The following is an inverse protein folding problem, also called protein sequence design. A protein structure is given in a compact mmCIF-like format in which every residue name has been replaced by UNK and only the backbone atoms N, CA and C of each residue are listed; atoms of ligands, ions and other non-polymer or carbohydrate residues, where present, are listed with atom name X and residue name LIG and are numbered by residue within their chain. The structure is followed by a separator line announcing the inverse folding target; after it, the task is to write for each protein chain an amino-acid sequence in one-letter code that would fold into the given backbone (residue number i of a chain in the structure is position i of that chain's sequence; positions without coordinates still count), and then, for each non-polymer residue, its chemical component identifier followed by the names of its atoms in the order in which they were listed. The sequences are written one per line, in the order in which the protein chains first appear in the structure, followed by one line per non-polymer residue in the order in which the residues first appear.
data_IF_951431190337
#
_entry.id   IF_951431190337
#
_cell.length_a   1.000
_cell.length_b   1.000
_cell.length_c   1.000
_cell.angle_alpha   90.00
_cell.angle_beta   90.00
_cell.angle_gamma   90.00
#
_symmetry.space_group_name_H-M   'P 1'
#
loop_
_entity.id
_entity.type
_entity.pdbx_description
1 polymer ?
#
# COMPACT_ATOMS: atom_id res chain seq x y z
N UNK A 1 -5.10 -7.58 68.38
CA UNK A 1 -6.52 -8.18 67.38
C UNK A 1 -5.56 -8.03 65.41
N UNK A 2 -4.50 -9.18 65.39
CA UNK A 2 -4.40 -8.61 64.04
C UNK A 2 -5.66 -9.67 62.76
N UNK A 3 -5.60 -9.46 61.85
CA UNK A 3 -6.32 -9.99 60.47
C UNK A 3 -7.90 -9.07 60.75
N UNK A 4 -8.33 -7.93 59.45
CA UNK A 4 -8.29 -7.93 58.29
C UNK A 4 -7.29 -7.13 57.69
N UNK A 5 -6.10 -7.30 57.10
CA UNK A 5 -5.70 -6.84 56.24
C UNK A 5 -5.31 -7.48 54.83
N UNK A 6 -6.00 -8.33 54.77
CA UNK A 6 -6.00 -9.39 54.09
C UNK A 6 -6.75 -9.60 52.85
N UNK A 7 -7.63 -8.67 52.63
CA UNK A 7 -9.37 -8.18 51.75
C UNK A 7 -9.23 -7.74 50.92
N UNK A 8 -7.67 -6.69 51.30
CA UNK A 8 -7.82 -5.97 50.32
C UNK A 8 -6.40 -6.04 48.85
N UNK A 9 -5.81 -6.91 49.42
CA UNK A 9 -4.74 -7.67 48.37
C UNK A 9 -5.35 -8.64 47.71
N UNK A 10 -6.55 -9.12 47.72
CA UNK A 10 -7.21 -9.99 46.71
C UNK A 10 -7.64 -9.34 45.52
N UNK A 11 -7.92 -8.21 45.60
CA UNK A 11 -8.38 -7.47 44.29
C UNK A 11 -7.70 -6.74 43.18
N UNK A 12 -6.68 -6.98 43.18
CA UNK A 12 -5.49 -7.05 42.10
C UNK A 12 -4.72 -8.10 40.92
N UNK A 13 -5.06 -8.72 41.41
CA UNK A 13 -4.58 -9.92 40.47
C UNK A 13 -5.64 -11.10 39.47
N UNK A 14 -6.80 -10.74 40.04
CA UNK A 14 -7.63 -11.50 38.89
C UNK A 14 -8.91 -11.28 37.94
N UNK A 15 -8.65 -10.35 36.95
CA UNK A 15 -9.78 -9.62 36.11
C UNK A 15 -8.71 -9.50 34.08
N UNK A 16 -8.35 -10.77 33.82
CA UNK A 16 -7.99 -11.15 32.52
C UNK A 16 -9.53 -11.06 31.94
N UNK A 17 -9.48 -9.33 31.27
CA UNK A 17 -10.57 -9.90 30.42
C UNK A 17 -10.51 -11.19 29.97
N UNK A 18 -11.37 -11.81 28.80
CA UNK A 18 -11.70 -12.43 27.73
C UNK A 18 -10.57 -12.41 26.76
N UNK A 19 -10.91 -10.86 26.31
CA UNK A 19 -9.72 -10.49 25.12
C UNK A 19 -8.35 -10.86 25.62
N UNK A 20 -8.18 -10.72 26.71
CA UNK A 20 -6.65 -10.43 27.48
C UNK A 20 -6.18 -11.56 27.02
N UNK A 21 -7.16 -13.46 28.22
CA UNK A 21 -6.91 -14.23 27.98
C UNK A 21 -6.79 -15.04 26.63
N UNK A 22 -7.24 -14.19 25.74
CA UNK A 22 -7.18 -14.33 24.15
C UNK A 22 -6.10 -14.62 23.33
N UNK A 23 -5.81 -13.17 23.42
CA UNK A 23 -4.59 -12.75 23.21
C UNK A 23 -2.85 -13.20 23.94
N UNK A 24 -2.98 -13.77 25.06
CA UNK A 24 -2.28 -14.44 25.98
C UNK A 24 -2.02 -15.91 25.20
N UNK A 25 -3.31 -16.63 25.02
CA UNK A 25 -3.43 -17.95 24.61
C UNK A 25 -2.86 -17.98 22.83
N UNK A 26 -3.16 -16.65 22.50
CA UNK A 26 -2.49 -16.55 20.75
C UNK A 26 -1.03 -16.02 20.86
N UNK A 27 -0.54 -15.67 21.53
CA UNK A 27 0.96 -15.37 21.85
C UNK A 27 1.75 -16.90 21.87
N UNK A 28 1.06 -17.87 22.41
CA UNK A 28 1.24 -19.21 23.01
C UNK A 28 1.01 -20.25 21.87
N UNK A 29 0.56 -19.83 20.91
CA UNK A 29 0.01 -20.60 19.62
C UNK A 29 -0.68 -21.28 20.12
N UNK A 30 -1.73 -21.29 21.13
CA UNK A 30 -3.28 -22.01 21.60
C UNK A 30 -4.44 -21.65 20.72
N UNK A 31 -4.26 -21.20 19.52
CA UNK A 31 -4.84 -20.69 18.60
C UNK A 31 -6.79 -21.40 18.77
N UNK A 32 -6.95 -22.47 19.50
CA UNK A 32 -8.43 -22.88 19.81
C UNK A 32 -8.60 -22.24 20.86
N UNK A 33 -8.04 -22.19 21.72
CA UNK A 33 -7.78 -21.24 23.08
C UNK A 33 -8.37 -19.63 22.94
N UNK A 34 -7.74 -19.34 22.43
CA UNK A 34 -7.36 -18.24 21.84
C UNK A 34 -8.69 -17.58 21.29
N UNK A 35 -9.53 -18.31 20.14
CA UNK A 35 -10.47 -18.12 19.59
C UNK A 35 -11.42 -18.30 20.47
N UNK A 36 -11.86 -19.24 21.05
CA UNK A 36 -12.97 -19.68 22.45
C UNK A 36 -13.14 -18.51 23.27
N UNK A 37 -11.82 -17.75 23.60
CA UNK A 37 -12.00 -16.67 24.70
C UNK A 37 -12.30 -15.16 23.51
N UNK A 38 -11.61 -15.29 22.38
CA UNK A 38 -12.32 -14.19 21.00
C UNK A 38 -13.70 -14.33 21.20
N UNK A 39 -14.10 -15.50 21.03
CA UNK A 39 -15.61 -15.33 20.85
C UNK A 39 -16.45 -14.80 22.13
N UNK A 40 -15.98 -15.34 23.29
CA UNK A 40 -17.02 -14.94 24.51
C UNK A 40 -16.75 -12.83 24.62
N UNK A 41 -15.53 -12.58 24.23
CA UNK A 41 -15.11 -11.34 24.30
C UNK A 41 -15.98 -10.11 23.53
N UNK A 42 -15.83 -11.46 22.31
CA UNK A 42 -16.95 -10.08 21.59
C UNK A 42 -18.41 -10.75 21.28
N UNK A 43 -18.66 -11.59 22.42
CA UNK A 43 -19.94 -11.45 22.41
C UNK A 43 -20.75 -10.80 23.44
N UNK A 44 -19.84 -10.02 24.31
CA UNK A 44 -19.34 -8.83 25.01
C UNK A 44 -19.29 -7.82 24.33
N UNK A 45 -19.59 -7.03 23.22
CA UNK A 45 -19.09 -6.45 22.34
C UNK A 45 -17.29 -5.79 22.75
N UNK A 46 -16.83 -6.54 22.90
CA UNK A 46 -15.11 -6.48 23.02
C UNK A 46 -15.10 -6.27 21.42
N UNK A 47 -15.19 -5.21 20.72
CA UNK A 47 -15.30 -4.84 19.35
C UNK A 47 -13.70 -5.71 18.90
N UNK A 48 -12.47 -5.57 19.47
CA UNK A 48 -11.02 -5.76 18.91
C UNK A 48 -11.07 -7.55 18.65
N UNK A 49 -11.95 -8.40 19.59
CA UNK A 49 -11.91 -9.57 19.45
C UNK A 49 -12.95 -10.08 18.44
N UNK A 50 -14.11 -9.26 18.21
CA UNK A 50 -14.64 -9.24 17.01
C UNK A 50 -13.83 -9.25 15.51
N UNK A 51 -12.87 -8.06 15.86
CA UNK A 51 -11.79 -8.13 14.96
C UNK A 51 -10.92 -9.39 14.65
N UNK A 52 -10.27 -9.35 15.63
CA UNK A 52 -9.68 -10.96 15.82
C UNK A 52 -10.24 -12.24 14.94
N UNK A 53 -11.22 -12.38 15.12
CA UNK A 53 -12.11 -13.57 14.86
C UNK A 53 -12.31 -13.35 13.13
N UNK A 54 -12.71 -12.08 12.72
CA UNK A 54 -13.00 -11.72 11.43
C UNK A 54 -11.70 -12.27 11.00
N UNK A 55 -10.46 -12.13 11.56
CA UNK A 55 -9.04 -11.86 10.44
C UNK A 55 -8.94 -13.43 11.16
N UNK A 56 -9.43 -13.98 11.91
CA UNK A 56 -8.83 -15.96 11.96
C UNK A 56 -9.79 -16.50 10.80
N UNK A 57 -10.79 -16.13 10.79
CA UNK A 57 -11.80 -16.50 9.30
C UNK A 57 -11.51 -16.19 7.58
N UNK A 58 -10.74 -15.15 7.80
CA UNK A 58 -10.59 -14.45 6.62
C UNK A 58 -9.11 -15.60 6.36
N UNK A 59 -8.51 -15.80 6.93
CA UNK A 59 -7.20 -16.12 6.80
C UNK A 59 -6.80 -17.50 6.93
N UNK A 60 -7.87 -18.17 7.73
CA UNK A 60 -7.76 -19.92 7.68
C UNK A 60 -6.96 -20.42 9.02
N UNK A 61 -6.59 -19.76 9.52
CA UNK A 61 -5.70 -20.36 10.58
C UNK A 61 -6.43 -20.68 11.47
N UNK A 62 -6.26 -22.01 12.16
CA UNK A 62 -7.07 -23.31 12.44
C UNK A 62 -8.56 -23.47 12.41
N UNK A 63 -9.67 -22.08 11.64
CA UNK A 63 -10.70 -22.16 11.37
C UNK A 63 -10.48 -22.50 9.75
N UNK A 64 -11.11 -23.74 9.42
CA UNK A 64 -11.70 -23.79 7.81
C UNK A 64 -11.70 -21.82 6.78
N UNK A 65 -11.28 -21.45 6.03
CA UNK A 65 -11.37 -19.96 5.39
C UNK A 65 -12.60 -20.11 5.21
N UNK A 66 -13.44 -19.09 5.95
CA UNK A 66 -14.84 -18.69 5.69
C UNK A 66 -15.06 -16.89 5.62
N UNK A 67 -15.28 -16.37 4.34
CA UNK A 67 -15.39 -15.29 4.40
C UNK A 67 -16.67 -14.83 4.51
N UNK A 68 -17.49 -15.48 4.64
CA UNK A 68 -18.66 -14.76 5.25
C UNK A 68 -19.22 -14.67 6.70
N UNK A 69 -18.28 -15.30 7.72
CA UNK A 69 -18.05 -15.17 8.89
C UNK A 69 -17.06 -14.04 9.08
N UNK A 70 -16.07 -14.06 8.26
CA UNK A 70 -15.37 -12.90 8.30
C UNK A 70 -15.97 -11.53 7.92
N UNK A 71 -16.78 -11.57 7.29
CA UNK A 71 -17.65 -10.68 6.97
C UNK A 71 -18.58 -10.02 8.53
N UNK A 72 -19.44 -11.29 9.08
CA UNK A 72 -20.12 -10.56 10.22
C UNK A 72 -18.95 -10.36 11.30
N UNK A 73 -18.17 -10.73 11.31
CA UNK A 73 -17.46 -10.46 12.24
C UNK A 73 -16.80 -8.45 12.25
N UNK A 74 -15.79 -8.87 11.38
CA UNK A 74 -15.77 -7.82 10.97
C UNK A 74 -16.69 -6.36 10.96
N UNK A 75 -17.99 -6.59 10.65
CA UNK A 75 -18.67 -5.82 10.58
C UNK A 75 -19.08 -5.30 11.95
N UNK A 76 -19.64 -6.23 12.78
CA UNK A 76 -19.29 -6.24 14.66
C UNK A 76 -18.29 -5.28 14.86
N UNK A 77 -17.40 -5.48 14.50
CA UNK A 77 -16.02 -4.51 14.71
C UNK A 77 -16.11 -3.69 14.34
N UNK A 78 -16.46 -3.36 13.44
CA UNK A 78 -16.37 -1.86 12.58
C UNK A 78 -17.72 -0.96 12.64
N UNK A 79 -18.70 -1.40 13.29
CA UNK A 79 -19.64 -0.97 14.06
C UNK A 79 -19.54 0.05 15.40
N UNK A 80 -19.01 -1.03 16.04
CA UNK A 80 -18.02 -0.59 17.49
C UNK A 80 -16.51 0.55 17.03
N UNK A 81 -16.32 0.96 16.09
CA UNK A 81 -15.27 1.97 15.64
C UNK A 81 -14.20 1.50 15.26
N UNK A 82 -13.81 -0.06 15.13
CA UNK A 82 -12.56 -0.50 14.94
C UNK A 82 -12.07 -0.44 13.56
N UNK A 83 -11.69 0.50 13.08
CA UNK A 83 -11.50 1.38 11.69
C UNK A 83 -10.34 0.47 10.90
N UNK A 84 -9.83 -0.92 11.59
CA UNK A 84 -9.16 -1.78 10.63
C UNK A 84 -9.71 -3.04 10.33
N UNK A 85 -11.46 -3.05 11.22
CA UNK A 85 -12.17 -3.86 10.82
C UNK A 85 -12.82 -3.28 8.99
N UNK A 86 -13.25 -2.03 9.64
CA UNK A 86 -14.08 -1.25 8.60
C UNK A 86 -13.19 -1.45 6.77
N UNK A 87 -11.91 -1.35 7.20
CA UNK A 87 -10.93 -1.28 6.16
C UNK A 87 -10.77 -2.29 5.64
N UNK A 88 -10.58 -3.62 6.43
CA UNK A 88 -10.94 -5.21 6.06
C UNK A 88 -12.38 -5.40 5.62
N UNK A 89 -13.73 -4.98 6.04
CA UNK A 89 -14.66 -5.35 5.56
C UNK A 89 -15.01 -4.48 4.24
N UNK A 90 -14.70 -3.29 4.27
CA UNK A 90 -14.53 -2.58 2.57
C UNK A 90 -13.88 -3.11 1.90
N UNK A 91 -12.52 -4.44 2.14
CA UNK A 91 -11.29 -5.14 1.09
C UNK A 91 -12.46 -6.30 0.65
N UNK A 92 -13.73 -7.00 1.81
CA UNK A 92 -14.53 -7.92 0.41
C UNK A 92 -15.43 -7.46 0.30
N UNK A 93 -16.07 -6.16 0.34
CA UNK A 93 -17.13 -5.88 -0.65
C UNK A 93 -16.40 -5.16 -2.21
N UNK A 94 -15.08 -5.06 -1.72
CA UNK A 94 -15.15 -4.44 -2.91
C UNK A 94 -14.26 -5.26 -4.11
N UNK A 95 -13.74 -6.83 -3.11
CA UNK A 95 -13.60 -8.26 -3.87
C UNK A 95 -14.83 -9.58 -4.64
N UNK A 96 -15.75 -8.95 -3.46
CA UNK A 96 -17.05 -9.58 -3.46
C UNK A 96 -16.35 -11.23 -3.10
N UNK A 97 -16.11 -11.01 -1.73
CA UNK A 97 -15.64 -12.03 -0.85
C UNK A 97 -16.36 -12.40 0.31
N UNK A 98 -17.26 -13.90 0.43
CA UNK A 98 -18.02 -13.67 1.29
C UNK A 98 -19.52 -13.12 1.34
N UNK A 99 -19.55 -12.12 0.34
CA UNK A 99 -20.45 -11.31 0.09
C UNK A 99 -20.14 -10.86 -1.53
N UNK A 100 -21.58 -10.33 -2.07
CA UNK A 100 -21.51 -9.89 -3.62
C UNK A 100 -20.68 -8.40 -3.42
N UNK A 101 -19.98 -7.90 -4.28
CA UNK A 101 -19.54 -6.62 -4.58
C UNK A 101 -20.81 -6.20 -4.65
N UNK A 102 -19.75 -4.69 -4.07
CA UNK A 102 -20.22 -3.52 -4.09
C UNK A 102 -19.74 -2.45 -3.73
N UNK A 103 -19.16 -1.58 -4.84
CA UNK A 103 -18.01 -0.91 -4.57
C UNK A 103 -19.09 0.48 -3.69
N UNK A 104 -19.74 0.99 -3.73
CA UNK A 104 -20.47 1.78 -3.18
C UNK A 104 -20.93 1.42 -1.68
N UNK A 105 -20.65 0.01 -0.79
CA UNK A 105 -20.42 -0.18 0.25
C UNK A 105 -19.03 -0.51 0.70
N UNK A 106 -18.08 -0.77 -0.09
CA UNK A 106 -16.77 -0.47 0.02
C UNK A 106 -16.12 0.88 0.15
N UNK A 107 -16.29 2.27 -0.71
CA UNK A 107 -16.43 3.48 -0.61
C UNK A 107 -16.99 3.99 0.62
N UNK A 108 -17.94 3.82 1.31
CA UNK A 108 -18.68 4.02 2.73
C UNK A 108 -17.68 3.66 3.62
N UNK A 109 -17.44 2.59 3.97
CA UNK A 109 -16.35 1.38 4.83
C UNK A 109 -15.03 1.71 4.91
N UNK A 110 -14.38 2.29 3.70
CA UNK A 110 -12.94 2.72 3.37
C UNK A 110 -12.96 4.22 4.07
N UNK A 111 -14.17 5.35 3.59
CA UNK A 111 -14.53 6.69 4.31
C UNK A 111 -14.48 6.19 5.98
N UNK A 112 -15.50 5.39 6.26
CA UNK A 112 -15.15 5.57 7.99
C UNK A 112 -13.80 4.86 8.01
N UNK A 113 -13.36 4.51 7.90
CA UNK A 113 -12.48 3.64 7.89
C UNK A 113 -10.70 4.66 7.96
N UNK A 114 -10.81 5.73 6.79
CA UNK A 114 -9.78 6.13 6.88
C UNK A 114 -10.42 7.86 7.65
N UNK A 115 -11.06 8.35 7.53
CA UNK A 115 -11.46 8.99 8.79
C UNK A 115 -11.40 8.32 10.06
N UNK A 116 -11.06 7.40 10.57
CA UNK A 116 -11.01 6.71 12.08
C UNK A 116 -9.33 6.69 12.34
N UNK A 117 -8.68 6.90 11.09
CA UNK A 117 -6.89 6.72 11.75
C UNK A 117 -6.69 5.58 10.25
N UNK A 118 -7.32 4.81 10.05
CA UNK A 118 -6.71 3.45 8.81
C UNK A 118 -6.18 4.22 8.02
N UNK A 119 -5.44 4.81 7.90
CA UNK A 119 -5.25 5.42 6.73
C UNK A 119 -4.47 4.82 5.31
N UNK A 120 -4.12 3.62 5.56
CA UNK A 120 -4.17 2.54 4.34
C UNK A 120 -5.65 2.63 3.38
N UNK A 121 -6.86 2.37 4.01
CA UNK A 121 -8.18 2.90 3.52
C UNK A 121 -8.54 4.33 2.80
N UNK A 122 -7.48 5.23 2.80
CA UNK A 122 -7.82 6.88 2.14
C UNK A 122 -6.86 6.32 1.15
N UNK A 123 -5.98 5.74 1.18
CA UNK A 123 -5.61 4.90 0.02
C UNK A 123 -6.10 4.16 -1.32
N UNK A 124 -6.86 3.34 -0.60
CA UNK A 124 -7.89 2.19 -1.47
C UNK A 124 -9.20 2.99 -2.01
N UNK A 125 -9.80 3.97 -0.94
CA UNK A 125 -10.52 4.96 -1.01
C UNK A 125 -10.20 5.68 -2.70
N UNK A 126 -9.17 6.47 -2.26
CA UNK A 126 -8.16 7.52 -3.24
C UNK A 126 -8.55 6.69 -4.56
N UNK A 127 -7.79 5.49 -4.37
CA UNK A 127 -8.14 4.58 -5.85
C UNK A 127 -8.98 4.10 -6.25
N UNK A 128 -10.26 4.23 -5.65
CA UNK A 128 -11.61 3.98 -6.51
C UNK A 128 -11.92 4.91 -7.11
N UNK A 129 -12.11 6.35 -6.80
CA UNK A 129 -12.12 7.43 -6.90
C UNK A 129 -10.82 8.19 -8.61
N UNK A 130 -10.02 7.20 -8.89
CA UNK A 130 -9.50 7.32 -9.74
C UNK A 130 -9.91 6.04 -11.62
N UNK A 131 -10.78 5.51 -10.92
CA UNK A 131 -11.32 4.22 -11.86
C UNK A 131 -13.11 5.48 -11.87
N UNK A 132 -12.60 5.08 -13.92
CA UNK A 132 -13.75 5.17 -14.60
C UNK A 132 -15.04 5.72 -13.70
N UNK A 133 -15.39 4.73 -13.51
CA UNK A 133 -16.91 4.27 -12.92
C UNK A 133 -17.56 5.36 -11.22
N UNK A 134 -16.65 5.29 -10.73
CA UNK A 134 -16.52 6.41 -9.52
C UNK A 134 -15.56 7.65 -9.58
N UNK A 135 -14.93 8.15 -10.79
CA UNK A 135 -13.80 8.80 -11.03
C UNK A 135 -14.42 10.23 -10.06
N UNK A 136 -13.67 10.76 -9.23
CA UNK A 136 -13.33 12.11 -8.59
C UNK A 136 -12.33 12.36 -8.10
N UNK A 137 -11.36 13.12 -9.42
CA UNK A 137 -10.30 12.71 -8.84
C UNK A 137 -9.46 14.12 -8.06
N UNK A 138 -10.94 15.04 -7.66
CA UNK A 138 -10.46 15.89 -6.76
C UNK A 138 -10.92 15.50 -4.85
N UNK A 139 -11.34 14.26 -4.98
CA UNK A 139 -11.24 13.55 -3.71
C UNK A 139 -10.20 12.59 -4.11
N UNK A 140 -10.11 12.07 -5.00
CA UNK A 140 -8.83 11.35 -4.85
C UNK A 140 -7.56 11.66 -4.22
N UNK A 141 -7.11 13.08 -4.77
CA UNK A 141 -6.11 13.72 -4.32
C UNK A 141 -6.47 14.06 -2.93
N UNK A 142 -7.24 14.42 -2.24
CA UNK A 142 -7.60 14.71 -1.41
C UNK A 142 -7.24 13.56 -0.23
N UNK A 143 -8.01 12.61 -0.70
CA UNK A 143 -7.59 11.04 -0.33
C UNK A 143 -6.13 10.30 0.00
N UNK A 144 -5.26 10.75 -1.19
CA UNK A 144 -3.61 9.93 -1.46
C UNK A 144 -2.94 10.68 -0.37
N UNK A 145 -3.47 12.29 -0.47
CA UNK A 145 -2.57 13.32 0.43
C UNK A 145 -2.53 13.02 2.03
N UNK A 146 -3.76 12.71 2.32
CA UNK A 146 -3.94 12.35 3.56
C UNK A 146 -3.39 10.86 3.75
N UNK A 147 -3.14 10.01 2.95
CA UNK A 147 -2.54 8.81 3.07
C UNK A 147 -0.86 8.84 2.64
N UNK A 148 -0.60 9.74 2.53
CA UNK A 148 0.55 9.88 2.04
C UNK A 148 1.16 11.10 3.61
N UNK A 149 0.44 11.42 3.65
CA UNK A 149 1.18 12.55 5.25
C UNK A 149 1.15 11.59 6.13
N UNK A 150 0.55 10.62 6.10
CA UNK A 150 0.42 9.48 7.21
C UNK A 150 1.16 8.14 7.23
N UNK A 151 2.21 8.19 6.15
CA UNK A 151 3.81 7.36 5.15
C UNK A 151 2.54 5.90 5.02
N UNK A 152 1.69 6.07 4.28
CA UNK A 152 1.29 5.13 3.29
C UNK A 152 2.34 5.84 1.56
N UNK A 153 3.16 5.62 1.69
CA UNK A 153 4.34 6.13 0.74
C UNK A 153 3.50 6.15 -1.24
N UNK A 154 2.65 4.59 -0.97
CA UNK A 154 2.17 4.60 -2.23
C UNK A 154 1.32 5.21 -3.21
N UNK A 155 0.71 6.34 -2.09
CA UNK A 155 -0.22 7.31 -1.99
C UNK A 155 0.76 8.63 -2.81
N UNK A 156 1.71 9.09 -1.83
CA UNK A 156 2.64 10.06 -1.95
C UNK A 156 2.75 10.07 -3.54
N UNK A 157 3.10 9.17 -4.44
CA UNK A 157 3.52 8.65 -5.55
C UNK A 157 2.04 8.66 -7.18
N UNK A 158 0.73 8.32 -6.28
CA UNK A 158 -0.20 8.64 -6.86
C UNK A 158 -0.97 9.84 -7.03
N UNK A 159 -0.41 10.13 -5.75
CA UNK A 159 -0.44 11.95 -5.75
C UNK A 159 0.29 12.71 -6.57
N UNK A 160 1.47 12.72 -6.76
CA UNK A 160 2.53 12.71 -7.37
C UNK A 160 1.92 12.52 -9.24
N UNK A 161 1.30 11.71 -9.71
CA UNK A 161 0.89 11.77 -10.94
C UNK A 161 -0.57 12.48 -10.60
N UNK A 162 -1.25 12.57 -10.26
CA UNK A 162 -2.15 13.70 -10.27
C UNK A 162 -2.06 14.88 -10.15
N UNK A 163 -0.64 15.50 -9.69
CA UNK A 163 -0.18 17.15 -9.98
C UNK A 163 0.36 16.95 -11.26
N UNK A 164 1.24 15.82 -11.96
CA UNK A 164 1.80 16.25 -13.21
C UNK A 164 0.60 15.80 -13.85
N UNK A 165 -0.07 15.33 -14.00
CA UNK A 165 -0.92 15.48 -15.01
C UNK A 165 -2.29 16.03 -15.20
N UNK A 166 -2.32 17.20 -13.75
CA UNK A 166 -3.33 18.57 -13.78
C UNK A 166 -4.84 17.38 -13.09
N UNK A 167 -4.74 16.37 -12.75
CA UNK A 167 -5.91 15.77 -12.65
C UNK A 167 -6.28 15.94 -11.43
N UNK A 168 -7.97 16.80 -11.27
CA UNK A 168 -8.11 17.05 -9.71
C UNK A 168 -7.74 18.35 -9.21
N UNK A 169 -6.45 18.71 -9.64
CA UNK A 169 -5.73 19.70 -8.71
C UNK A 169 -5.14 20.16 -9.91
N UNK A 170 -4.57 21.78 -9.62
CA UNK A 170 -3.82 22.52 -10.59
C UNK A 170 -2.49 21.47 -11.23
N UNK A 171 -2.26 21.27 -12.60
CA UNK A 171 -0.81 21.09 -12.55
C UNK A 171 0.29 21.60 -12.07
N UNK A 172 1.02 20.97 -11.46
CA UNK A 172 2.33 21.30 -10.49
C UNK A 172 3.32 20.52 -10.60
N UNK A 173 4.42 20.27 -11.57
CA UNK A 173 5.67 19.25 -11.53
C UNK A 173 6.82 19.55 -10.60
N UNK A 174 6.75 21.06 -9.57
CA UNK A 174 7.33 20.84 -8.28
C UNK A 174 6.66 19.95 -6.89
N UNK A 175 5.60 20.18 -7.15
CA UNK A 175 4.84 19.76 -5.94
C UNK A 175 5.18 18.03 -6.52
N UNK A 176 5.00 17.41 -7.80
CA UNK A 176 5.19 16.21 -8.34
C UNK A 176 6.49 15.68 -7.87
N UNK A 177 7.18 16.66 -8.22
CA UNK A 177 8.53 15.89 -7.82
C UNK A 177 9.00 15.83 -6.20
N UNK A 178 8.50 16.69 -5.30
CA UNK A 178 8.46 16.22 -4.28
C UNK A 178 7.79 15.23 -3.39
N UNK A 179 7.04 14.70 -4.43
CA UNK A 179 5.87 13.82 -4.03
C UNK A 179 6.62 12.43 -4.09
N UNK A 180 7.51 12.40 -5.84
CA UNK A 180 8.04 11.16 -6.07
C UNK A 180 9.45 11.21 -5.30
N UNK A 181 10.18 12.04 -4.61
CA UNK A 181 11.01 12.19 -4.27
C UNK A 181 10.81 11.63 -2.85
N UNK A 182 10.05 11.92 -2.08
CA UNK A 182 9.03 11.22 -0.81
C UNK A 182 9.03 10.02 -0.90
N UNK A 183 8.68 9.16 -2.24
CA UNK A 183 7.96 8.20 -2.67
C UNK A 183 9.32 7.20 -2.53
N UNK A 184 10.51 7.81 -3.30
CA UNK A 184 11.49 7.23 -3.91
C UNK A 184 12.08 6.93 -2.51
N UNK A 185 12.43 7.89 -1.48
CA UNK A 185 12.97 7.61 -0.20
C UNK A 185 12.26 6.38 0.24
N UNK A 186 11.40 6.29 0.29
CA UNK A 186 10.52 5.33 1.48
C UNK A 186 10.71 3.93 0.47
N UNK A 187 11.79 3.63 -1.00
CA UNK A 187 11.23 2.83 -1.34
C UNK A 187 10.70 2.23 -2.59
N UNK A 188 9.95 3.16 -2.94
CA UNK A 188 9.02 2.89 -4.08
C UNK A 188 9.93 3.41 -5.19
N UNK A 189 10.43 2.49 -5.26
CA UNK A 189 11.74 2.44 -6.66
C UNK A 189 10.89 2.76 -8.14
N UNK A 190 9.38 3.13 -8.54
CA UNK A 190 8.99 3.53 -9.95
C UNK A 190 8.40 4.88 -9.16
N UNK A 191 8.44 5.71 -8.40
CA UNK A 191 8.84 6.52 -8.11
C UNK A 191 10.10 7.48 -8.09
N UNK A 192 11.06 6.94 -8.05
CA UNK A 192 12.54 6.98 -8.41
C UNK A 192 12.45 7.08 -10.09
N UNK A 193 11.69 6.42 -10.65
CA UNK A 193 11.86 6.49 -12.00
C UNK A 193 10.87 7.55 -12.88
N UNK A 194 9.45 7.55 -11.86
CA UNK A 194 8.87 8.88 -12.22
C UNK A 194 9.63 10.61 -12.06
N UNK A 195 10.50 10.54 -10.73
CA UNK A 195 11.85 11.40 -10.66
C UNK A 195 12.53 11.74 -11.69
N UNK A 196 13.12 10.80 -11.85
CA UNK A 196 14.12 10.67 -12.61
C UNK A 196 13.61 11.48 -13.97
N UNK A 197 12.37 11.03 -14.87
CA UNK A 197 11.73 11.04 -15.75
C UNK A 197 10.99 13.10 -15.75
N UNK A 198 11.13 13.40 -14.81
CA UNK A 198 11.05 15.01 -14.51
C UNK A 198 12.17 15.44 -14.87
N UNK A 199 13.49 15.32 -14.14
CA UNK A 199 15.18 15.76 -13.92
C UNK A 199 15.28 15.37 -15.58
N UNK A 200 15.32 14.26 -16.44
CA UNK A 200 15.25 13.95 -17.57
C UNK A 200 14.62 14.67 -18.59
N UNK A 201 13.29 15.49 -18.75
CA UNK A 201 12.60 16.42 -18.82
C UNK A 201 12.91 18.05 -18.70
N UNK A 202 13.41 18.01 -17.98
CA UNK A 202 12.95 19.77 -17.00
C UNK A 202 11.78 20.19 -16.57
N UNK A 203 10.93 18.99 -16.17
CA UNK A 203 9.46 19.84 -15.97
C UNK A 203 9.59 19.70 -14.39
N UNK A 204 9.13 21.17 -14.12
CA UNK A 204 9.47 21.87 -12.61
C UNK A 204 10.20 22.40 -12.69
N UNK A 205 11.74 21.62 -12.46
CA UNK A 205 13.29 21.85 -12.48
C UNK A 205 14.07 21.64 -13.71
N UNK A 206 15.15 22.26 -13.47
CA UNK A 206 16.25 22.28 -14.23
C UNK A 206 16.84 21.04 -15.28
N UNK A 207 16.75 20.87 -16.28
CA UNK A 207 17.55 19.40 -17.13
C UNK A 207 18.51 18.87 -16.15
N UNK A 208 18.11 17.65 -15.98
CA UNK A 208 19.54 16.95 -15.19
C UNK A 208 19.59 15.68 -15.40
N UNK A 209 20.37 15.20 -16.66
CA UNK A 209 20.74 13.66 -17.26
C UNK A 209 21.74 13.21 -15.86
N UNK A 210 22.57 13.62 -15.02
CA UNK A 210 23.75 13.06 -13.82
C UNK A 210 22.67 12.22 -12.59
N UNK A 211 21.52 13.53 -12.98
CA UNK A 211 20.25 12.91 -11.46
C UNK A 211 19.47 11.85 -12.28
N UNK A 212 19.04 12.26 -13.40
CA UNK A 212 17.75 11.20 -13.76
C UNK A 212 19.04 10.10 -14.13
N UNK A 213 19.85 9.47 -14.52
CA UNK A 213 20.37 8.34 -14.37
C UNK A 213 20.92 7.80 -13.31
N UNK A 214 21.60 8.51 -12.09
CA UNK A 214 21.01 8.06 -10.75
C UNK A 214 20.13 7.41 -10.61
N UNK A 215 19.12 8.21 -10.65
CA UNK A 215 17.71 7.70 -10.42
C UNK A 215 17.19 6.02 -11.47
N UNK A 216 17.43 6.79 -12.66
CA UNK A 216 17.19 5.35 -13.40
C UNK A 216 18.29 3.98 -12.99
N UNK A 217 19.18 4.20 -13.06
CA UNK A 217 19.86 2.98 -12.21
C UNK A 217 19.22 2.51 -10.79
N UNK A 218 18.85 3.12 -10.37
CA UNK A 218 18.25 2.32 -8.64
C UNK A 218 16.96 1.61 -8.82
N UNK A 219 16.20 2.51 -9.71
CA UNK A 219 14.64 1.83 -10.23
C UNK A 219 15.40 0.58 -11.30
N UNK A 220 15.99 0.63 -12.01
CA UNK A 220 16.79 -0.52 -12.80
C UNK A 220 17.16 -1.67 -12.09
N UNK A 221 17.68 -1.18 -11.20
CA UNK A 221 18.48 -2.64 -10.20
C UNK A 221 17.02 -3.10 -9.30
N UNK A 222 16.13 -2.24 -9.47
CA UNK A 222 14.72 -2.68 -8.36
C UNK A 222 13.85 -3.19 -8.98
N UNK A 223 14.07 -4.01 -10.95
CA UNK A 223 13.22 -4.38 -11.70
C UNK A 223 12.55 -3.46 -12.28
N UNK A 224 12.52 -1.87 -12.56
CA UNK A 224 11.74 -1.22 -13.19
C UNK A 224 12.29 -1.31 -14.83
N UNK A 225 11.33 -1.87 -15.18
CA UNK A 225 11.84 -2.27 -17.06
C UNK A 225 11.81 -0.62 -17.21
N UNK A 226 11.13 0.22 -17.58
CA UNK A 226 10.91 1.28 -18.25
C UNK A 226 12.25 2.42 -17.80
N UNK A 227 12.45 1.99 -16.50
CA UNK A 227 13.97 2.31 -15.97
C UNK A 227 15.44 1.96 -16.35
N UNK A 228 15.28 0.90 -16.73
CA UNK A 228 16.28 0.28 -17.60
C UNK A 228 16.44 0.23 -19.00
N UNK A 229 15.24 0.46 -19.80
CA UNK A 229 14.97 1.17 -21.14
C UNK A 229 15.79 2.25 -21.05
N UNK A 230 15.13 3.27 -20.04
CA UNK A 230 15.89 4.76 -20.57
C UNK A 230 17.32 4.86 -19.78
N UNK A 231 18.36 4.48 -19.08
CA UNK A 231 18.99 4.02 -18.90
C UNK A 231 20.15 3.84 -19.88
N UNK A 232 19.84 2.54 -20.34
CA UNK A 232 19.98 2.17 -21.82
C UNK A 232 20.04 3.01 -23.11
N UNK A 233 18.81 3.45 -23.10
CA UNK A 233 19.41 4.64 -24.20
C UNK A 233 20.58 6.04 -23.70
N UNK A 234 20.50 6.19 -22.14
CA UNK A 234 21.24 7.05 -22.02
C UNK A 234 22.99 7.11 -22.24
N UNK A 235 23.38 5.32 -22.05
CA UNK A 235 24.16 4.79 -22.69
C UNK A 235 24.31 4.96 -24.22
N UNK A 236 23.33 4.67 -25.22
CA UNK A 236 23.42 4.55 -26.26
C UNK A 236 23.57 5.77 -27.10
N UNK A 237 23.21 6.75 -26.40
CA UNK A 237 23.10 8.48 -27.03
C UNK A 237 24.07 9.12 -25.97
N UNK A 238 24.92 8.92 -25.53
CA UNK A 238 25.73 9.67 -24.39
C UNK A 238 24.87 10.84 -23.48
N UNK A 239 23.96 10.49 -22.97
CA UNK A 239 23.52 11.09 -22.36
C UNK A 239 23.88 11.58 -20.65
N UNK A 240 25.17 12.36 -20.64
CA UNK A 240 25.18 12.87 -19.29
C UNK A 240 26.14 11.91 -18.81
N UNK A 241 26.72 10.54 -19.62
CA UNK A 241 27.18 9.54 -19.24
C UNK A 241 28.28 8.97 -20.30
N UNK A 242 29.41 8.38 -19.92
CA UNK A 242 29.85 7.88 -21.21
C UNK A 242 29.10 6.79 -22.66
N UNK A 243 29.10 7.23 -23.91
CA UNK A 243 28.59 6.45 -24.73
C UNK A 243 28.82 4.97 -24.69
N UNK A 244 28.00 4.33 -24.59
CA UNK A 244 28.13 2.68 -24.64
C UNK A 244 27.48 1.43 -25.38
N UNK A 245 27.59 1.14 -26.73
CA UNK A 245 26.63 0.24 -27.23
C UNK A 245 26.36 -1.14 -26.17
N UNK A 246 27.34 -1.36 -25.82
CA UNK A 246 27.63 -2.71 -25.00
C UNK A 246 26.58 -2.80 -23.84
N UNK A 247 26.79 -1.44 -23.17
CA UNK A 247 25.93 -1.09 -21.63
C UNK A 247 24.81 -0.93 -21.78
N UNK A 248 24.42 -0.46 -23.39
CA UNK A 248 23.02 -0.14 -24.02
C UNK A 248 22.38 -1.13 -24.22
N UNK A 249 23.29 -2.08 -24.72
CA UNK A 249 22.42 -3.70 -24.93
C UNK A 249 22.16 -4.75 -23.81
N UNK A 250 23.51 -4.62 -22.73
CA UNK A 250 22.83 -5.41 -21.84
C UNK A 250 21.48 -4.40 -20.72
N UNK A 251 21.06 -3.20 -20.60
CA UNK A 251 20.08 -2.29 -20.39
C UNK A 251 18.62 -3.06 -20.47
N UNK A 252 18.69 -3.04 -22.05
CA UNK A 252 17.79 -3.04 -23.04
C UNK A 252 17.53 -5.10 -22.79
N UNK A 253 18.34 -5.36 -22.55
CA UNK A 253 18.33 -7.06 -22.63
C UNK A 253 17.54 -7.05 -21.52
N UNK A 254 17.94 -6.76 -20.32
CA UNK A 254 17.49 -6.79 -18.79
C UNK A 254 15.63 -5.93 -19.50
N UNK A 255 15.65 -5.15 -19.33
CA UNK A 255 13.98 -4.39 -19.92
C UNK A 255 13.35 -5.54 -20.28
N UNK A 256 14.03 -6.25 -21.50
CA UNK A 256 12.95 -7.02 -22.21
C UNK A 256 12.92 -8.20 -21.22
N UNK A 257 13.54 -8.95 -20.68
CA UNK A 257 13.26 -10.15 -19.86
C UNK A 257 12.26 -9.86 -18.38
N UNK A 258 12.38 -8.14 -18.17
CA UNK A 258 11.47 -7.65 -17.12
C UNK A 258 10.23 -7.06 -18.29
N UNK A 259 9.59 -7.51 -19.30
CA UNK A 259 8.81 -7.28 -20.04
C UNK A 259 8.39 -6.12 -21.10
N UNK A 260 9.07 -5.29 -21.03
CA UNK A 260 9.15 -4.40 -21.78
C UNK A 260 9.73 -4.42 -23.51
N UNK A 261 8.98 -5.33 -23.74
CA UNK A 261 8.71 -5.84 -25.30
C UNK A 261 9.31 -5.26 -26.17
N UNK A 262 9.23 -3.95 -26.10
CA UNK A 262 10.22 -2.92 -27.41
C UNK A 262 11.78 -3.10 -27.11
N UNK A 263 12.41 -3.05 -25.94
CA UNK A 263 13.69 -3.14 -25.73
C UNK A 263 14.44 -4.40 -25.97
N UNK A 264 13.50 -5.62 -26.55
CA UNK A 264 14.18 -6.64 -27.21
C UNK A 264 14.53 -6.40 -28.53
N UNK A 265 13.78 -5.69 -29.52
CA UNK A 265 14.06 -5.41 -30.79
C UNK A 265 15.84 -4.64 -30.83
N UNK A 266 15.33 -3.77 -29.81
CA UNK A 266 16.49 -2.87 -29.30
C UNK A 266 18.06 -3.52 -29.13
N UNK A 267 17.74 -4.55 -28.21
CA UNK A 267 19.00 -5.36 -27.47
C UNK A 267 19.23 -6.18 -28.83
N UNK A 268 18.49 -7.18 -29.59
CA UNK A 268 18.74 -7.22 -31.00
C UNK A 268 19.41 -7.14 -31.99
N UNK A 269 19.22 -5.45 -32.59
CA UNK A 269 18.88 -4.58 -33.68
C UNK A 269 21.06 -4.40 -32.91
N UNK A 270 21.20 -4.28 -31.04
CA UNK A 270 22.37 -4.05 -31.05
C UNK A 270 23.77 -5.38 -31.56
N UNK A 271 22.83 -6.36 -31.01
CA UNK A 271 23.66 -7.43 -31.15
C UNK A 271 23.77 -8.15 -32.31
N UNK A 272 22.98 -7.99 -33.65
CA UNK A 272 22.98 -8.03 -35.02
C UNK A 272 24.01 -7.03 -35.53
N UNK A 273 24.73 -5.68 -34.75
CA UNK A 273 25.63 -4.83 -34.83
C UNK A 273 27.07 -5.51 -34.63
N UNK A 274 27.15 -6.42 -34.07
CA UNK A 274 28.22 -7.02 -33.16
C UNK A 274 28.60 -6.63 -31.60
N UNK A 275 27.44 -5.78 -31.30
CA UNK A 275 28.00 -5.26 -29.63
C UNK A 275 27.63 -6.29 -28.57
#
# INVERSE_FOLDING_TARGET
MKIIILILLFILNLNSSNLTMGNEAYLKADYEKAYSFYEDACAENRYVACYNLGFAYESGHTKQKDYSKAVEYYKKACDGDVYNACYNLGLLYDKGKGVFEDKLKAIKLYTKSCEGGAYRSCHNLASLYTKKEYQDYKKASVYFKKACDNDVNYSCMNLGVLYKQGLGVKQDYKIAHDLYEKACNAGIDISCYNLALLYAKGKGLSKNYNIANKLYKRACDNNISNACMNLGVSYYEGRSIEKSKVKAKILFKKACTLGYVKACSYSKALEDQGF
#
